data_IF_392896732621
#
_entry.id   IF_392896732621
#
_cell.length_a   1.000
_cell.length_b   1.000
_cell.length_c   1.000
_cell.angle_alpha   90.00
_cell.angle_beta   90.00
_cell.angle_gamma   90.00
#
_symmetry.space_group_name_H-M   'P 1'
#
loop_
_entity.id
_entity.type
_entity.pdbx_description
1 polymer ?
#
# COMPACT_ATOMS: atom_id res chain seq x y z
N UNK A 1 9.59 19.85 52.10
CA UNK A 1 8.66 19.55 50.91
C UNK A 1 10.07 20.56 49.77
N UNK A 2 10.07 20.51 48.55
CA UNK A 2 9.15 19.06 47.95
C UNK A 2 10.49 17.96 47.45
N UNK A 3 9.68 16.67 47.31
CA UNK A 3 10.54 15.35 46.86
C UNK A 3 10.79 16.06 45.37
N UNK A 4 12.09 15.50 45.22
CA UNK A 4 12.38 15.13 43.67
C UNK A 4 11.97 13.55 43.61
N UNK A 5 10.88 13.28 42.89
CA UNK A 5 10.66 12.11 42.11
C UNK A 5 11.78 11.44 41.22
N UNK A 6 12.81 10.98 41.74
CA UNK A 6 13.42 10.01 40.78
C UNK A 6 12.53 9.24 39.53
N UNK A 7 12.73 10.08 38.42
CA UNK A 7 12.02 8.95 36.97
C UNK A 7 13.11 8.12 37.07
N UNK A 8 12.57 6.90 37.67
CA UNK A 8 12.69 5.63 37.57
C UNK A 8 12.75 5.04 35.57
N UNK A 9 14.23 5.04 35.53
CA UNK A 9 14.48 4.32 34.04
C UNK A 9 13.86 2.83 34.26
N UNK A 10 13.01 3.01 33.56
CA UNK A 10 12.24 1.61 32.98
C UNK A 10 13.46 1.09 32.01
N UNK A 11 14.54 0.21 32.41
CA UNK A 11 14.76 -0.79 30.99
C UNK A 11 14.04 -1.71 30.78
N UNK A 12 13.11 -1.44 29.62
CA UNK A 12 12.76 -2.22 29.43
C UNK A 12 13.35 -3.60 28.79
N UNK A 13 13.73 -4.71 30.30
CA UNK A 13 13.59 -5.76 29.55
C UNK A 13 12.70 -6.79 29.39
N UNK A 14 12.21 -6.95 28.08
CA UNK A 14 11.26 -7.70 27.68
C UNK A 14 11.43 -8.73 26.22
N UNK A 15 12.54 -9.40 26.14
CA UNK A 15 13.29 -10.37 25.06
C UNK A 15 12.02 -11.73 25.09
N UNK A 16 10.98 -11.49 24.80
CA UNK A 16 9.97 -12.80 24.15
C UNK A 16 9.06 -12.24 22.61
N UNK A 17 9.18 -12.78 22.00
CA UNK A 17 8.34 -12.56 20.70
C UNK A 17 6.91 -12.17 21.00
N UNK A 18 6.65 -12.23 22.14
CA UNK A 18 5.07 -11.49 22.34
C UNK A 18 5.23 -10.14 22.58
N UNK A 19 6.24 -9.54 23.33
CA UNK A 19 6.36 -8.11 23.85
C UNK A 19 6.45 -7.14 22.32
N UNK A 20 7.64 -7.80 21.14
CA UNK A 20 7.58 -6.62 20.01
C UNK A 20 6.25 -6.54 19.36
N UNK A 21 5.59 -7.39 18.75
CA UNK A 21 4.28 -7.50 18.23
C UNK A 21 2.99 -7.51 19.36
N UNK A 22 3.35 -7.23 20.40
CA UNK A 22 2.33 -6.71 21.60
C UNK A 22 2.06 -5.38 21.75
N UNK A 23 2.99 -4.82 20.64
CA UNK A 23 3.03 -3.01 20.77
C UNK A 23 1.78 -2.41 19.55
N UNK A 24 1.88 -3.07 18.68
CA UNK A 24 0.53 -2.70 17.64
C UNK A 24 -0.58 -3.40 17.62
N UNK A 25 -1.38 -2.25 17.79
CA UNK A 25 -3.06 -2.22 17.74
C UNK A 25 -3.64 -2.25 16.45
N UNK A 26 -4.61 -2.41 16.52
CA UNK A 26 -5.56 -2.24 15.39
C UNK A 26 -5.68 -3.18 14.30
N UNK A 27 -5.18 -2.83 12.87
CA UNK A 27 -5.10 -3.59 11.91
C UNK A 27 -4.28 -4.30 11.88
N UNK A 28 -2.97 -4.05 12.40
CA UNK A 28 -1.72 -4.72 12.74
C UNK A 28 -1.76 -5.43 14.03
N UNK A 29 -2.77 -5.59 14.88
CA UNK A 29 -2.69 -6.08 15.98
C UNK A 29 -2.38 -7.82 15.40
N UNK A 30 -1.91 -8.22 15.86
CA UNK A 30 -1.21 -9.55 14.86
C UNK A 30 -2.69 -10.49 15.05
N UNK A 31 -3.40 -11.02 14.14
CA UNK A 31 -4.03 -12.44 13.96
C UNK A 31 -2.96 -13.28 14.78
N UNK A 32 -2.24 -13.36 16.11
CA UNK A 32 -2.31 -14.21 17.07
C UNK A 32 -3.20 -15.05 17.16
N UNK A 33 -4.62 -15.40 17.18
CA UNK A 33 -5.69 -16.53 16.92
C UNK A 33 -4.99 -16.76 15.18
N UNK A 34 -4.17 -16.73 15.01
CA UNK A 34 -3.64 -17.05 13.34
C UNK A 34 -3.00 -18.87 13.56
N UNK A 35 -2.41 -18.73 15.28
CA UNK A 35 -2.17 -19.95 15.69
C UNK A 35 -3.63 -20.68 15.90
N UNK A 36 -4.67 -20.41 15.64
CA UNK A 36 -5.99 -21.24 15.98
C UNK A 36 -6.47 -21.02 14.35
N UNK A 37 -5.68 -21.22 12.97
CA UNK A 37 -5.77 -21.63 12.13
C UNK A 37 -5.05 -22.77 11.87
N UNK A 38 -5.99 -24.12 11.92
CA UNK A 38 -5.58 -25.57 12.35
C UNK A 38 -6.06 -25.62 10.66
N UNK A 39 -5.95 -24.80 9.84
CA UNK A 39 -6.13 -25.38 8.17
C UNK A 39 -4.94 -24.06 7.78
N UNK A 40 -3.69 -23.37 8.20
CA UNK A 40 -3.14 -22.91 7.46
C UNK A 40 -2.32 -24.04 6.56
N UNK A 41 -2.04 -23.50 5.15
CA UNK A 41 -1.48 -24.23 4.44
C UNK A 41 0.15 -23.79 4.02
N UNK A 42 1.22 -24.30 4.20
CA UNK A 42 2.52 -23.59 3.62
C UNK A 42 2.24 -23.51 2.33
N UNK A 43 1.05 -22.92 1.13
CA UNK A 43 1.11 -22.98 -0.13
C UNK A 43 2.43 -22.21 -0.76
N UNK A 44 3.27 -21.62 0.17
CA UNK A 44 4.60 -21.09 -0.69
C UNK A 44 5.65 -20.70 0.48
N UNK A 45 6.85 -20.98 -0.04
CA UNK A 45 7.95 -21.00 0.75
C UNK A 45 8.61 -20.72 2.29
N UNK A 46 7.35 -19.61 3.02
CA UNK A 46 7.63 -19.39 3.95
C UNK A 46 6.96 -18.31 4.74
N UNK A 47 5.51 -18.60 4.08
CA UNK A 47 4.19 -18.21 3.78
C UNK A 47 3.45 -18.86 4.55
N UNK A 48 2.65 -18.37 5.96
CA UNK A 48 1.48 -19.70 5.71
C UNK A 48 0.03 -18.65 5.29
N UNK A 49 -0.28 -19.60 4.51
CA UNK A 49 -1.83 -19.33 4.08
C UNK A 49 -2.84 -19.53 4.50
N UNK A 50 -3.85 -19.25 5.03
CA UNK A 50 -5.51 -19.22 5.53
C UNK A 50 -6.29 -18.77 4.37
N UNK A 51 -6.99 -19.73 3.81
CA UNK A 51 -8.25 -20.18 2.69
C UNK A 51 -9.34 -19.67 3.90
N UNK A 52 -9.85 -18.33 3.35
CA UNK A 52 -11.14 -17.47 4.59
C UNK A 52 -12.75 -18.28 4.47
N UNK A 53 -12.66 -19.20 4.53
CA UNK A 53 -13.89 -20.12 4.20
C UNK A 53 -14.66 -20.54 5.54
N UNK A 54 -14.51 -20.32 6.71
CA UNK A 54 -14.95 -21.26 7.99
C UNK A 54 -15.71 -19.66 8.74
N UNK A 55 -16.90 -20.56 8.91
CA UNK A 55 -17.62 -19.37 9.86
C UNK A 55 -17.21 -18.32 10.77
N UNK A 56 -16.38 -18.80 11.41
CA UNK A 56 -15.35 -17.67 12.09
C UNK A 56 -14.50 -17.15 11.86
N UNK A 57 -14.37 -16.91 10.02
CA UNK A 57 -13.74 -15.67 9.13
C UNK A 57 -14.76 -14.80 9.01
N UNK A 58 -16.17 -14.59 9.12
CA UNK A 58 -17.17 -14.16 8.72
C UNK A 58 -16.85 -12.53 8.94
N UNK A 59 -16.82 -12.28 10.00
CA UNK A 59 -16.24 -11.08 10.35
C UNK A 59 -14.82 -10.41 9.70
N UNK A 60 -14.02 -10.88 8.81
CA UNK A 60 -13.22 -10.56 8.48
C UNK A 60 -13.18 -10.35 7.17
N UNK A 61 -13.90 -11.51 6.51
CA UNK A 61 -14.63 -11.56 5.19
C UNK A 61 -15.29 -10.53 4.81
N UNK A 62 -16.24 -10.20 5.32
CA UNK A 62 -17.16 -9.17 5.41
C UNK A 62 -16.23 -7.75 5.43
N UNK A 63 -15.29 -7.41 6.10
CA UNK A 63 -14.44 -6.31 6.21
C UNK A 63 -13.61 -6.24 4.43
N UNK A 64 -13.30 -7.24 4.37
CA UNK A 64 -12.32 -7.60 3.08
C UNK A 64 -13.43 -7.30 1.72
N UNK A 65 -14.91 -7.48 1.84
CA UNK A 65 -15.88 -7.11 1.00
C UNK A 65 -16.10 -5.73 0.76
N UNK A 66 -15.72 -5.45 1.87
CA UNK A 66 -16.12 -3.91 2.03
C UNK A 66 -15.26 -2.70 1.53
N UNK A 67 -14.02 -3.49 1.83
CA UNK A 67 -13.23 -2.77 1.42
C UNK A 67 -12.69 -2.90 -0.19
N UNK A 68 -12.78 -4.12 -0.92
CA UNK A 68 -12.83 -4.61 -1.98
C UNK A 68 -13.96 -3.44 -2.85
N UNK A 69 -15.03 -3.52 -2.05
CA UNK A 69 -16.25 -2.29 -3.05
C UNK A 69 -16.51 -3.80 -4.54
N UNK A 70 -16.99 -2.67 -5.31
CA UNK A 70 -17.50 -2.92 -6.57
C UNK A 70 -16.12 -3.84 -7.54
N UNK A 71 -16.06 -5.18 -7.85
CA UNK A 71 -15.59 -5.51 -8.99
C UNK A 71 -16.23 -5.13 -10.40
N UNK A 72 -15.12 -4.88 -11.44
CA UNK A 72 -15.88 -5.36 -12.95
C UNK A 72 -17.15 -6.81 -13.17
N UNK A 73 -17.92 -6.53 -13.83
CA UNK A 73 -19.05 -7.18 -13.73
C UNK A 73 -18.23 -8.91 -13.85
N UNK A 74 -17.61 -9.18 -14.81
CA UNK A 74 -16.51 -9.54 -15.42
C UNK A 74 -16.51 -11.03 -14.91
N UNK A 75 -15.56 -10.18 -13.29
CA UNK A 75 -14.76 -11.07 -11.99
C UNK A 75 -15.85 -11.11 -10.98
N UNK A 76 -15.22 -12.43 -10.72
CA UNK A 76 -15.96 -13.01 -9.38
C UNK A 76 -14.89 -13.78 -7.98
N UNK A 77 -14.76 -13.32 -7.06
CA UNK A 77 -13.92 -13.97 -5.81
C UNK A 77 -14.39 -14.96 -5.81
N UNK A 78 -13.25 -16.30 -6.42
CA UNK A 78 -13.10 -17.19 -6.60
C UNK A 78 -12.70 -18.02 -4.96
N UNK A 79 -11.29 -16.76 -4.24
CA UNK A 79 -10.95 -17.43 -3.12
C UNK A 79 -10.50 -16.28 -2.52
N UNK A 80 -10.62 -16.35 -1.20
CA UNK A 80 -10.02 -15.31 -0.05
C UNK A 80 -8.73 -16.20 0.71
N UNK A 81 -7.84 -15.45 0.91
CA UNK A 81 -6.67 -16.01 1.36
C UNK A 81 -6.06 -15.12 2.44
N UNK A 82 -5.78 -15.07 3.60
CA UNK A 82 -4.87 -14.40 4.64
C UNK A 82 -3.64 -15.46 4.46
N UNK A 83 -2.88 -14.10 4.33
CA UNK A 83 -1.48 -14.60 4.36
C UNK A 83 -0.56 -14.22 5.29
N UNK A 84 0.76 -14.51 5.63
CA UNK A 84 1.04 -14.03 6.84
C UNK A 84 2.91 -15.10 6.67
N UNK A 85 3.99 -13.77 6.14
CA UNK A 85 5.34 -14.42 6.31
C UNK A 85 5.67 -13.84 7.40
N UNK A 86 6.56 -14.61 8.15
CA UNK A 86 6.76 -13.64 9.51
C UNK A 86 8.19 -12.71 9.16
N UNK A 87 8.93 -12.70 8.31
CA UNK A 87 10.08 -12.08 7.83
C UNK A 87 9.73 -11.07 7.38
N UNK A 88 8.60 -10.78 6.38
CA UNK A 88 8.50 -9.40 5.78
C UNK A 88 7.67 -8.73 6.72
N UNK A 89 6.50 -9.32 8.14
CA UNK A 89 6.06 -8.86 8.85
C UNK A 89 6.88 -8.27 9.87
N UNK A 90 7.46 -8.93 10.22
CA UNK A 90 8.77 -8.39 11.31
C UNK A 90 9.53 -6.89 10.74
N UNK A 91 10.05 -7.25 9.57
CA UNK A 91 10.54 -6.06 8.98
C UNK A 91 9.54 -4.80 8.71
N UNK A 92 8.53 -5.01 8.11
CA UNK A 92 7.41 -4.03 7.82
C UNK A 92 7.23 -3.25 9.30
N UNK A 93 6.89 -3.60 10.45
CA UNK A 93 6.77 -3.55 11.83
C UNK A 93 8.46 -2.80 12.43
N UNK A 94 9.44 -3.05 12.06
CA UNK A 94 10.73 -2.58 12.00
C UNK A 94 10.53 -0.93 11.20
N UNK A 95 10.62 -1.30 10.21
CA UNK A 95 10.45 0.20 9.48
C UNK A 95 8.83 1.70 9.64
N UNK A 96 8.08 1.14 10.18
CA UNK A 96 7.37 1.76 11.38
C UNK A 96 8.03 2.73 12.11
N UNK A 97 9.16 2.35 13.10
CA UNK A 97 10.00 3.14 14.14
C UNK A 97 10.89 3.89 13.42
N UNK A 98 11.11 2.99 12.24
CA UNK A 98 12.23 4.16 11.48
C UNK A 98 11.74 5.41 10.94
N UNK A 99 10.20 5.05 10.23
CA UNK A 99 9.76 5.98 9.83
C UNK A 99 9.31 7.45 10.75
N UNK A 100 9.14 6.83 11.76
CA UNK A 100 8.41 8.11 12.96
C UNK A 100 9.67 8.25 13.11
N UNK A 101 10.81 8.00 13.30
CA UNK A 101 12.20 9.02 13.91
C UNK A 101 12.85 9.55 12.46
N UNK A 102 12.55 9.29 11.39
CA UNK A 102 12.75 10.02 10.44
C UNK A 102 11.54 11.22 10.10
N UNK A 103 10.25 11.18 10.51
CA UNK A 103 9.51 12.48 10.09
C UNK A 103 9.54 13.54 11.67
N UNK A 104 10.43 13.28 12.43
CA UNK A 104 11.07 14.49 13.43
C UNK A 104 12.17 14.79 12.73
N UNK A 105 13.35 14.33 12.23
CA UNK A 105 13.87 14.90 11.62
C UNK A 105 14.11 15.74 9.98
N UNK A 106 14.50 17.36 10.46
CA UNK A 106 14.53 18.51 9.48
C UNK A 106 14.55 17.64 8.14
N UNK A 107 16.16 16.66 8.11
CA UNK A 107 16.25 16.46 6.52
C UNK A 107 15.85 15.38 6.21
N UNK A 108 14.81 14.86 6.82
CA UNK A 108 13.91 14.07 5.89
C UNK A 108 12.42 14.49 5.68
N UNK A 109 12.65 15.93 5.89
CA UNK A 109 11.27 16.75 6.01
C UNK A 109 11.09 16.87 4.13
N UNK A 110 9.54 17.30 3.44
CA UNK A 110 9.06 17.86 2.52
C UNK A 110 8.96 19.25 2.80
N UNK A 111 9.29 19.77 1.73
CA UNK A 111 9.14 21.41 1.77
C UNK A 111 8.14 21.92 0.47
N UNK A 112 6.96 21.46 0.99
CA UNK A 112 5.82 21.19 0.05
C UNK A 112 5.69 22.86 -0.53
N UNK A 113 5.66 23.92 0.35
CA UNK A 113 5.58 24.90 0.70
C UNK A 113 6.74 25.73 -0.56
N UNK A 114 7.93 25.07 -0.89
CA UNK A 114 8.34 25.60 -2.08
C UNK A 114 7.73 25.21 -3.20
N UNK A 115 7.26 23.69 -3.20
CA UNK A 115 6.89 23.25 -4.93
C UNK A 115 5.84 23.87 -5.24
N UNK A 116 6.01 24.16 -6.65
CA UNK A 116 4.66 24.63 -7.67
C UNK A 116 3.50 24.23 -7.28
N UNK A 117 2.02 25.10 -7.65
CA UNK A 117 1.66 24.49 -7.17
C UNK A 117 0.72 24.10 -5.79
N UNK A 118 1.58 24.72 -4.66
CA UNK A 118 1.01 24.12 -3.32
C UNK A 118 -0.34 23.94 -2.88
N UNK A 119 -1.58 24.73 -3.11
CA UNK A 119 -2.70 24.44 -2.79
C UNK A 119 -2.81 23.40 -3.45
N UNK A 120 -2.89 22.98 -5.34
CA UNK A 120 -3.29 22.12 -5.13
C UNK A 120 -2.73 20.51 -4.83
N UNK A 121 -1.40 20.59 -4.74
CA UNK A 121 -0.96 19.21 -3.92
C UNK A 121 -1.32 18.86 -3.14
N UNK A 122 -1.80 20.54 -1.62
CA UNK A 122 -2.12 20.38 -0.55
C UNK A 122 -3.99 19.48 -0.72
N UNK A 123 -4.60 19.64 -1.75
CA UNK A 123 -5.98 19.09 -2.32
C UNK A 123 -5.32 17.58 -1.80
N UNK A 124 -4.59 17.22 -3.02
CA UNK A 124 -3.85 15.97 -3.23
C UNK A 124 -3.89 15.41 -2.28
N UNK A 125 -3.54 15.86 -1.34
CA UNK A 125 -2.49 15.12 0.20
C UNK A 125 -3.72 15.21 1.28
N UNK A 126 -4.77 15.80 0.66
CA UNK A 126 -5.99 15.59 2.16
C UNK A 126 -6.77 14.38 1.33
N UNK A 127 -6.89 14.10 0.24
CA UNK A 127 -7.13 13.00 -0.37
C UNK A 127 -6.39 11.77 0.30
N UNK A 128 -5.16 11.40 0.38
CA UNK A 128 -4.39 10.51 0.64
C UNK A 128 -4.65 10.37 2.09
N UNK A 129 -4.66 11.88 2.70
CA UNK A 129 -5.29 11.40 4.32
C UNK A 129 -6.23 10.53 4.37
N UNK A 130 -7.33 10.85 3.89
CA UNK A 130 -8.30 10.62 4.03
C UNK A 130 -8.92 8.82 4.10
N UNK A 131 -7.96 8.33 2.89
CA UNK A 131 -7.43 6.53 2.94
C UNK A 131 -6.47 6.35 3.82
N UNK A 132 -5.61 6.81 4.47
CA UNK A 132 -4.92 6.73 5.85
C UNK A 132 -6.11 6.54 6.61
N UNK A 133 -6.62 7.87 7.13
CA UNK A 133 -7.53 7.45 8.01
C UNK A 133 -8.61 6.47 8.30
N UNK A 134 -8.94 5.44 7.27
CA UNK A 134 -9.31 4.23 7.36
C UNK A 134 -8.59 3.02 7.50
N UNK A 135 -7.43 3.12 8.23
CA UNK A 135 -6.68 2.27 9.12
C UNK A 135 -6.35 2.82 10.57
N UNK A 136 -6.55 1.53 11.14
CA UNK A 136 -6.71 1.76 12.27
C UNK A 136 -5.70 1.56 12.75
N UNK A 137 -5.08 1.90 13.55
CA UNK A 137 -3.06 1.53 14.37
C UNK A 137 -2.87 2.59 15.42
N UNK A 138 -1.97 1.93 16.24
CA UNK A 138 -1.46 3.23 17.86
C UNK A 138 -0.87 4.13 16.92
N UNK A 139 0.20 4.04 15.41
CA UNK A 139 1.43 4.63 15.31
C UNK A 139 1.48 5.95 15.01
N UNK A 140 2.32 7.07 15.17
CA UNK A 140 2.30 8.70 14.65
C UNK A 140 2.92 8.58 13.14
N UNK A 141 2.50 7.78 12.37
CA UNK A 141 2.71 8.14 11.01
C UNK A 141 1.51 7.68 10.18
N UNK A 142 1.99 7.98 8.92
CA UNK A 142 0.79 7.63 7.82
C UNK A 142 0.83 5.94 7.09
N UNK A 143 -0.23 5.51 7.29
CA UNK A 143 -0.54 4.39 6.92
C UNK A 143 -1.36 3.95 5.80
N UNK A 144 -1.61 3.45 4.48
CA UNK A 144 -2.84 3.59 3.63
C UNK A 144 -2.64 1.57 3.38
N UNK A 145 -3.94 1.45 3.42
CA UNK A 145 -4.69 -0.09 2.74
C UNK A 145 -4.94 -0.10 1.09
N UNK A 146 -4.09 -0.43 0.37
CA UNK A 146 -3.95 -0.23 -1.04
C UNK A 146 -4.11 -1.94 -1.63
N UNK A 147 -4.28 -1.64 -2.96
CA UNK A 147 -4.40 -3.04 -3.79
C UNK A 147 -3.68 -3.16 -4.49
N UNK A 148 -2.90 -4.20 -5.31
CA UNK A 148 -2.13 -4.61 -6.01
C UNK A 148 -2.93 -5.59 -7.26
N UNK A 149 -2.95 -5.65 -8.61
CA UNK A 149 -3.82 -6.30 -9.28
C UNK A 149 -2.42 -7.52 -10.00
N UNK A 150 -1.85 -7.82 -9.83
CA UNK A 150 -1.01 -9.07 -10.81
C UNK A 150 -1.20 -11.02 -11.54
N UNK A 151 -1.00 -10.92 -11.86
CA UNK A 151 -1.03 -12.57 -12.41
C UNK A 151 -0.93 -13.66 -11.14
N UNK A 152 -1.64 -14.50 -10.94
CA UNK A 152 -1.81 -15.38 -9.85
C UNK A 152 0.04 -16.58 -10.21
N UNK A 153 0.58 -16.39 -11.11
CA UNK A 153 2.24 -16.92 -11.68
C UNK A 153 2.57 -16.06 -10.50
N UNK A 154 2.39 -15.12 -10.23
CA UNK A 154 3.75 -13.77 -9.46
C UNK A 154 3.78 -14.15 -8.05
N UNK A 155 2.42 -14.84 -7.53
CA UNK A 155 1.91 -14.54 -6.16
C UNK A 155 3.02 -15.35 -5.40
N UNK A 156 3.98 -17.10 -5.83
CA UNK A 156 4.61 -17.71 -4.85
C UNK A 156 6.12 -16.71 -4.67
N UNK A 157 5.99 -16.26 -5.23
CA UNK A 157 7.44 -15.00 -5.51
C UNK A 157 7.38 -13.44 -4.41
N UNK A 158 6.09 -12.80 -5.12
CA UNK A 158 5.83 -11.86 -4.01
C UNK A 158 5.63 -11.67 -3.00
N UNK A 159 4.80 -13.31 -2.57
CA UNK A 159 4.85 -13.59 -0.87
C UNK A 159 5.70 -14.02 -0.31
N UNK A 160 6.80 -14.95 -0.82
CA UNK A 160 7.80 -15.50 -0.04
C UNK A 160 8.95 -14.31 -0.08
N UNK A 161 8.87 -13.66 -1.07
CA UNK A 161 10.33 -12.94 -1.27
C UNK A 161 10.43 -11.27 -0.83
N UNK A 162 9.13 -11.06 -0.81
CA UNK A 162 8.09 -9.59 -1.35
C UNK A 162 8.23 -8.89 -2.42
N UNK A 163 7.85 -7.82 -2.73
CA UNK A 163 7.49 -6.88 -3.68
C UNK A 163 9.16 -6.31 -4.07
N UNK A 164 9.29 -6.14 -4.91
CA UNK A 164 10.68 -6.24 -5.65
C UNK A 164 10.83 -5.12 -6.73
N UNK A 165 11.37 -4.10 -6.63
CA UNK A 165 11.66 -3.08 -8.20
C UNK A 165 12.85 -3.66 -9.24
N UNK A 166 12.04 -4.92 -9.92
CA UNK A 166 13.11 -5.45 -10.44
C UNK A 166 13.33 -4.97 -11.67
N UNK A 167 14.77 -4.87 -11.91
CA UNK A 167 15.02 -3.91 -13.46
C UNK A 167 13.89 -4.13 -15.03
N UNK A 168 13.11 -5.93 -14.95
CA UNK A 168 12.54 -6.22 -15.92
C UNK A 168 10.81 -5.37 -16.06
N UNK A 169 10.20 -4.42 -15.25
CA UNK A 169 9.42 -3.73 -14.45
C UNK A 169 9.79 -2.67 -15.91
N UNK A 170 8.57 -2.41 -16.58
CA UNK A 170 8.74 -1.11 -17.26
C UNK A 170 9.07 0.20 -16.82
N UNK A 171 9.60 0.97 -16.86
CA UNK A 171 10.30 2.61 -16.56
C UNK A 171 9.23 3.32 -15.72
N UNK A 172 7.81 2.86 -15.55
CA UNK A 172 6.92 3.61 -15.19
C UNK A 172 6.64 4.87 -14.97
N UNK A 173 5.12 5.15 -15.66
CA UNK A 173 4.98 6.79 -15.41
C UNK A 173 5.59 7.34 -14.71
N UNK A 174 5.03 7.51 -13.00
CA UNK A 174 5.26 7.97 -11.70
C UNK A 174 6.74 7.61 -11.15
N UNK A 175 7.56 6.45 -12.45
CA UNK A 175 8.84 6.69 -11.65
C UNK A 175 8.97 4.62 -11.60
N UNK A 176 10.12 4.25 -11.51
CA UNK A 176 10.35 2.96 -11.85
C UNK A 176 10.31 2.60 -10.30
N UNK A 177 9.17 1.77 -10.02
CA UNK A 177 8.31 1.70 -8.35
C UNK A 177 7.19 0.70 -8.64
N UNK A 178 7.13 0.13 -7.46
CA UNK A 178 5.62 -0.38 -7.32
C UNK A 178 4.43 -0.28 -6.77
N UNK A 179 3.62 0.01 -8.34
CA UNK A 179 2.38 0.77 -7.93
C UNK A 179 1.41 -0.09 -7.56
N UNK A 180 0.35 0.67 -6.54
CA UNK A 180 -0.37 0.27 -5.93
C UNK A 180 -2.11 1.16 -6.56
N UNK A 181 -2.94 0.86 -5.74
CA UNK A 181 -4.25 1.86 -5.78
C UNK A 181 -5.08 1.57 -4.58
N UNK A 182 -6.08 2.28 -4.51
CA UNK A 182 -6.80 2.50 -3.30
C UNK A 182 -8.29 1.48 -4.29
N UNK A 183 -8.41 2.17 -5.13
CA UNK A 183 -9.37 1.05 -6.17
C UNK A 183 -9.03 -0.51 -6.73
N UNK A 184 -9.28 -1.04 -5.49
CA UNK A 184 -9.40 -2.64 -6.22
C UNK A 184 -10.15 -2.91 -7.70
N UNK A 185 -11.28 -2.34 -7.47
CA UNK A 185 -11.77 -2.06 -9.60
C UNK A 185 -10.36 -1.70 -10.23
N UNK A 186 -9.80 -0.68 -9.94
CA UNK A 186 -8.67 -0.42 -11.28
C UNK A 186 -7.65 -1.34 -10.82
N UNK A 187 -7.81 -1.63 -9.55
CA UNK A 187 -5.93 -3.12 -9.91
C UNK A 187 -6.72 -4.41 -10.55
N UNK A 188 -7.92 -4.74 -11.23
CA UNK A 188 -8.18 -5.83 -12.01
C UNK A 188 -7.55 -5.43 -13.02
N UNK A 189 -7.65 -4.31 -13.69
CA UNK A 189 -6.89 -3.80 -15.07
C UNK A 189 -5.63 -4.40 -15.40
N UNK A 190 -4.49 -4.61 -13.89
CA UNK A 190 -3.25 -5.01 -14.10
C UNK A 190 -3.70 -6.45 -14.43
N UNK A 191 -4.14 -7.45 -14.25
CA UNK A 191 -4.53 -8.81 -14.13
C UNK A 191 -4.01 -9.57 -15.47
N UNK A 192 -3.91 -8.77 -16.73
CA UNK A 192 -2.71 -9.27 -18.25
C UNK A 192 -3.16 -10.51 -18.47
N UNK A 193 -3.97 -11.22 -17.66
CA UNK A 193 -4.92 -12.53 -18.39
C UNK A 193 -6.09 -12.59 -17.74
N UNK A 194 -7.01 -13.99 -17.94
CA UNK A 194 -8.16 -13.73 -17.25
C UNK A 194 -8.04 -14.06 -15.94
N UNK A 195 -7.00 -14.90 -15.19
CA UNK A 195 -6.57 -15.69 -14.16
C UNK A 195 -6.11 -14.82 -13.44
N UNK A 196 -6.87 -13.44 -12.84
CA UNK A 196 -6.00 -12.89 -12.38
C UNK A 196 -6.10 -13.11 -10.45
N UNK A 197 -4.96 -11.56 -9.95
CA UNK A 197 -5.47 -11.81 -8.41
C UNK A 197 -5.30 -10.41 -8.00
N UNK A 198 -6.03 -10.18 -6.87
CA UNK A 198 -5.85 -8.84 -5.78
C UNK A 198 -5.10 -9.03 -4.75
N UNK A 199 -3.87 -8.45 -4.31
CA UNK A 199 -3.15 -8.33 -3.30
C UNK A 199 -3.33 -7.59 -2.14
N UNK A 200 -3.87 -7.22 -1.15
CA UNK A 200 -4.40 -6.32 -0.20
C UNK A 200 -2.66 -5.82 0.61
N UNK A 201 -2.59 -5.23 0.74
CA UNK A 201 -1.24 -4.80 1.23
C UNK A 201 -1.32 -3.15 1.99
N UNK A 202 -0.76 -3.18 3.50
CA UNK A 202 -0.44 -1.98 4.12
C UNK A 202 1.25 -1.44 3.29
N UNK A 203 1.02 0.20 3.05
CA UNK A 203 1.97 0.69 3.08
C UNK A 203 2.34 1.80 3.44
N UNK A 204 3.66 1.67 4.36
CA UNK A 204 3.98 2.97 5.39
C UNK A 204 4.58 4.04 4.42
N UNK A 205 3.99 5.08 4.57
CA UNK A 205 4.29 6.38 4.02
C UNK A 205 4.84 7.60 4.88
N UNK A 206 6.32 7.89 4.26
CA UNK A 206 7.25 8.95 4.54
C UNK A 206 7.22 10.06 3.54
N UNK A 207 6.29 10.99 3.87
CA UNK A 207 6.45 12.27 3.04
C UNK A 207 5.88 12.07 1.29
N UNK A 208 4.90 11.57 0.77
CA UNK A 208 4.15 11.29 -0.15
C UNK A 208 4.36 12.95 -0.81
N UNK A 209 4.97 12.27 -2.51
CA UNK A 209 4.73 13.59 -3.06
C UNK A 209 3.53 13.40 -4.00
N UNK A 210 3.01 14.58 -3.84
CA UNK A 210 1.67 14.61 -4.39
C UNK A 210 1.47 15.11 -6.03
N UNK A 211 1.65 14.14 -7.08
CA UNK A 211 1.87 14.21 -7.99
C UNK A 211 0.41 15.11 -8.68
N UNK A 212 0.64 15.97 -9.78
CA UNK A 212 -0.62 17.06 -10.29
C UNK A 212 -0.11 17.25 -11.90
N UNK A 213 -0.95 17.44 -12.18
CA UNK A 213 -1.57 18.13 -14.13
C UNK A 213 -0.02 18.56 -14.72
N UNK A 214 0.41 19.48 -14.04
CA UNK A 214 1.64 19.92 -14.39
C UNK A 214 2.85 19.25 -14.18
N UNK A 215 2.89 18.41 -13.67
CA UNK A 215 4.16 17.39 -13.72
C UNK A 215 3.58 16.07 -14.65
N UNK A 216 2.58 15.88 -15.50
CA UNK A 216 2.69 15.11 -16.04
C UNK A 216 1.00 15.44 -17.19
N UNK A 217 1.87 16.60 -18.05
CA UNK A 217 0.67 17.26 -19.39
C UNK A 217 0.20 15.70 -19.83
N UNK A 218 -0.80 15.93 -20.86
CA UNK A 218 -1.87 14.73 -21.52
C UNK A 218 -0.66 14.71 -22.57
N UNK A 219 -0.17 15.81 -23.11
CA UNK A 219 0.70 15.87 -24.35
C UNK A 219 2.29 15.65 -24.46
N UNK A 220 2.21 15.40 -23.66
CA UNK A 220 4.08 15.32 -23.16
C UNK A 220 4.50 13.40 -23.25
N UNK A 221 5.31 13.15 -24.14
CA UNK A 221 5.56 11.87 -24.25
C UNK A 221 6.71 11.50 -23.42
N UNK A 222 6.13 10.17 -22.78
CA UNK A 222 7.06 9.88 -21.49
C UNK A 222 8.19 10.07 -21.26
N UNK A 223 9.11 9.74 -22.21
CA UNK A 223 10.70 10.70 -22.23
C UNK A 223 10.99 11.68 -22.00
N UNK A 224 9.85 12.79 -21.92
CA UNK A 224 9.92 14.34 -21.50
C UNK A 224 8.87 13.83 -20.08
N UNK A 225 8.53 13.40 -19.63
CA UNK A 225 7.80 13.27 -18.19
C UNK A 225 8.95 13.65 -16.80
N UNK A 226 8.92 14.32 -16.30
CA UNK A 226 9.60 14.22 -14.88
C UNK A 226 10.25 12.90 -14.23
N UNK A 227 8.58 12.26 -13.97
CA UNK A 227 9.14 10.93 -13.20
C UNK A 227 9.52 9.51 -14.23
N UNK A 228 9.60 9.62 -14.92
CA UNK A 228 9.02 8.42 -16.02
C UNK A 228 10.83 7.87 -15.83
N UNK A 229 10.81 6.40 -15.46
CA UNK A 229 12.13 5.90 -15.30
C UNK A 229 12.47 6.68 -13.95
N UNK A 230 12.57 7.59 -13.19
CA UNK A 230 12.90 7.71 -12.32
C UNK A 230 12.56 7.26 -10.82
N UNK A 231 13.93 7.38 -9.91
CA UNK A 231 13.44 7.23 -8.21
C UNK A 231 12.84 8.37 -7.54
N UNK A 232 12.71 8.06 -6.49
CA UNK A 232 12.36 9.19 -5.64
C UNK A 232 12.85 10.70 -5.83
N UNK A 233 11.96 11.26 -5.84
CA UNK A 233 12.01 12.49 -5.66
C UNK A 233 12.57 13.90 -4.89
N UNK A 234 13.64 14.51 -4.47
CA UNK A 234 13.95 14.96 -3.50
C UNK A 234 13.72 14.16 -1.52
N UNK A 235 12.91 14.99 -0.79
CA UNK A 235 12.68 14.01 0.07
C UNK A 235 11.32 13.61 0.17
N UNK A 236 10.82 13.24 -0.62
CA UNK A 236 9.12 12.22 -0.76
C UNK A 236 10.41 11.31 -0.67
N UNK A 237 9.09 10.17 -0.21
CA UNK A 237 9.82 8.40 -0.23
C UNK A 237 8.91 7.56 -1.24
N UNK A 238 7.48 8.18 -1.66
CA UNK A 238 6.82 7.93 -2.68
C UNK A 238 5.95 8.92 -3.55
N UNK A 239 5.08 8.51 -4.37
CA UNK A 239 4.13 9.30 -5.22
C UNK A 239 3.17 9.24 -4.73
N UNK A 240 1.97 10.10 -4.22
CA UNK A 240 1.03 9.60 -4.42
C UNK A 240 0.19 10.50 -5.67
N UNK A 241 -1.01 9.92 -6.71
CA UNK A 241 -1.24 10.68 -8.09
C UNK A 241 -2.94 9.79 -8.02
N UNK A 242 -3.41 11.24 -7.80
CA UNK A 242 -4.79 10.85 -8.10
C UNK A 242 -4.85 10.86 -9.77
N UNK A 243 -5.63 9.90 -10.14
CA UNK A 243 -5.59 9.32 -11.75
C UNK A 243 -7.19 9.31 -12.72
N UNK A 244 -7.20 10.00 -13.85
CA UNK A 244 -8.18 9.80 -14.35
C UNK A 244 -7.59 9.48 -16.21
N UNK A 245 -8.46 8.45 -16.78
CA UNK A 245 -8.23 8.25 -18.08
C UNK A 245 -7.80 8.95 -18.72
N UNK A 246 -6.92 9.18 -19.76
CA UNK A 246 -6.49 9.81 -20.97
C UNK A 246 -6.92 9.20 -22.10
N UNK A 247 -8.19 9.85 -22.90
CA UNK A 247 -8.85 9.42 -24.10
C UNK A 247 -9.98 8.63 -23.73
N UNK A 248 -10.21 8.61 -23.06
CA UNK A 248 -11.61 7.77 -22.58
C UNK A 248 -11.41 6.37 -21.43
N UNK A 249 -12.52 5.66 -21.27
CA UNK A 249 -12.22 4.36 -20.20
C UNK A 249 -11.36 3.22 -20.58
N UNK A 250 -11.29 3.14 -21.69
CA UNK A 250 -10.65 1.93 -22.60
C UNK A 250 -9.10 2.42 -22.67
N UNK A 251 -8.74 3.50 -22.71
CA UNK A 251 -7.22 3.24 -21.89
C UNK A 251 -6.24 2.82 -21.10
N UNK A 252 -5.35 2.57 -21.25
CA UNK A 252 -4.42 2.34 -19.72
C UNK A 252 -3.60 3.59 -19.85
N UNK A 253 -3.86 4.58 -20.22
CA UNK A 253 -2.95 5.96 -19.75
C UNK A 253 -3.89 6.94 -18.78
N UNK A 254 -3.23 6.81 -17.69
CA UNK A 254 -3.61 7.38 -16.64
C UNK A 254 -2.63 8.37 -16.02
N UNK A 255 -3.28 9.21 -16.21
CA UNK A 255 -3.13 10.52 -15.52
C UNK A 255 -3.63 11.62 -14.73
N UNK A 256 -2.89 12.32 -13.67
CA UNK A 256 -3.58 13.88 -13.09
C UNK A 256 -5.07 13.72 -13.89
N UNK A 257 -5.79 14.49 -13.28
CA UNK A 257 -6.84 15.39 -14.18
C UNK A 257 -6.13 16.39 -14.86
N UNK A 258 -7.24 16.81 -16.05
CA UNK A 258 -6.05 18.05 -16.68
C UNK A 258 -6.68 19.55 -16.58
N UNK A 259 -7.96 19.32 -15.63
CA UNK A 259 -8.58 20.66 -15.34
C UNK A 259 -7.47 20.60 -14.16
N UNK A 260 -6.93 19.88 -13.78
CA UNK A 260 -6.13 20.22 -12.12
C UNK A 260 -7.27 19.73 -10.85
N UNK A 261 -8.01 20.07 -11.45
CA UNK A 261 -9.03 19.45 -10.15
C UNK A 261 -8.89 18.30 -9.40
N UNK A 262 -8.96 17.80 -8.33
CA UNK A 262 -9.04 16.52 -7.32
C UNK A 262 -10.56 15.89 -7.55
N UNK A 263 -11.33 16.55 -7.98
CA UNK A 263 -12.49 15.96 -7.51
C UNK A 263 -12.78 14.74 -9.30
N UNK A 264 -12.18 15.71 -9.96
CA UNK A 264 -11.82 14.72 -11.35
C UNK A 264 -11.79 13.57 -11.58
N UNK A 265 -11.03 12.93 -10.14
CA UNK A 265 -9.97 11.62 -10.54
C UNK A 265 -10.61 10.86 -9.87
N UNK A 266 -11.03 9.49 -10.76
CA UNK A 266 -11.60 8.56 -10.88
C UNK A 266 -10.96 7.33 -10.04
N UNK A 267 -9.84 7.07 -9.88
CA UNK A 267 -8.94 6.45 -9.13
C UNK A 267 -7.71 7.65 -8.53
N UNK A 268 -6.90 6.25 -7.76
CA UNK A 268 -5.32 7.18 -7.82
C UNK A 268 -4.09 5.71 -7.96
N UNK A 269 -3.17 6.44 -7.96
CA UNK A 269 -2.10 5.08 -7.97
C UNK A 269 -0.95 5.73 -6.79
N UNK A 270 -0.53 4.95 -6.46
CA UNK A 270 0.35 4.92 -5.21
C UNK A 270 2.07 4.17 -5.67
N UNK A 271 2.95 4.96 -6.07
CA UNK A 271 4.43 4.45 -6.47
C UNK A 271 5.39 4.62 -5.33
N UNK A 272 5.65 3.52 -4.87
CA UNK A 272 6.33 2.98 -4.05
C UNK A 272 7.97 2.77 -3.81
N UNK A 273 8.95 3.06 -3.64
CA UNK A 273 10.24 3.25 -3.74
C UNK A 273 10.62 1.89 -3.11
N UNK A 274 10.49 1.87 -1.76
CA UNK A 274 10.75 1.11 -0.92
C UNK A 274 10.21 0.15 -0.44
N UNK A 275 10.66 -1.54 -0.91
CA UNK A 275 9.95 -2.49 -0.48
C UNK A 275 9.58 -3.14 1.33
N UNK A 276 10.37 -2.86 1.70
CA UNK A 276 10.36 -2.86 3.31
C UNK A 276 9.10 -1.88 3.92
N UNK A 277 8.83 -1.11 2.92
CA UNK A 277 7.62 -0.39 3.25
C UNK A 277 5.83 -1.01 3.27
N UNK A 278 6.04 -2.52 2.46
CA UNK A 278 5.09 -3.15 1.88
C UNK A 278 4.68 -3.94 2.49
N UNK A 279 3.84 -4.84 3.43
CA UNK A 279 3.25 -6.00 4.17
C UNK A 279 1.87 -6.40 3.00
N UNK A 280 1.99 -7.00 2.49
CA UNK A 280 1.31 -8.14 1.68
C UNK A 280 0.35 -8.96 3.01
N UNK A 281 -0.95 -9.16 3.14
CA UNK A 281 -1.98 -9.63 3.83
C UNK A 281 -3.21 -10.40 3.25
N UNK A 282 -3.66 -10.08 2.43
CA UNK A 282 -4.54 -11.05 2.01
C UNK A 282 -4.67 -10.84 0.36
N UNK A 283 -4.96 -12.21 -0.29
CA UNK A 283 -4.82 -12.31 -1.36
C UNK A 283 -6.72 -13.02 -1.81
N UNK A 284 -6.83 -12.49 -3.08
CA UNK A 284 -8.09 -12.33 -3.80
C UNK A 284 -8.08 -13.14 -5.17
N UNK A 285 -7.97 -14.56 -5.13
CA UNK A 285 -8.60 -14.46 -6.38
C UNK A 285 -9.55 -14.41 -7.34
N UNK A 286 -9.30 -14.00 -8.46
CA UNK A 286 -10.21 -13.65 -9.42
C UNK A 286 -10.32 -14.59 -10.58
N UNK A 287 -11.56 -15.03 -11.11
CA UNK A 287 -11.73 -15.75 -12.02
C UNK A 287 -12.88 -14.91 -13.03
N UNK A 288 -12.53 -15.07 -14.35
CA UNK A 288 -13.96 -14.42 -15.37
C UNK A 288 -15.21 -14.85 -15.09
N UNK A 289 -15.85 -14.67 -15.46
CA UNK A 289 -17.60 -15.20 -16.32
C UNK A 289 -16.77 -16.05 -17.61
N UNK A 290 -16.98 -17.51 -17.93
CA UNK A 290 -16.81 -17.81 -19.21
C UNK A 290 -18.56 -17.37 -19.34
#
# INVERSE_FOLDING_TARGET
MKEIKELKSNRYSLSTKSGFYGEFEGDFTPFLHATKLSSASTTFSNVSACVLTKKEHSTIVSRIYNWLGTLPTCYRVEKLEFIFNSGIYRNFLGQIEIVESRQKKPEFQATLDKENVCKQRKQVLQRLETLCHQVSHNRRLRIARMWHGCRRSVLPHLLSDGFAALSMLDDGWYGKAIYFTSSAKYATRYFREDNGCLVMCYVLLLNPFPVVSDDAPPDVPPEKFRFYGRGNYKNYQCHYIPVSPVGGKNTMDYRPPPTGDIDDAEYDELAVFQEAHILPQIVIYCNTDD
#
